data_IF_940902404019
#
_entry.id   IF_940902404019
#
_cell.length_a   1.000
_cell.length_b   1.000
_cell.length_c   1.000
_cell.angle_alpha   90.00
_cell.angle_beta   90.00
_cell.angle_gamma   90.00
#
_symmetry.space_group_name_H-M   'P 1'
#
loop_
_entity.id
_entity.type
_entity.pdbx_description
1 polymer ?
#
# COMPACT_ATOMS: atom_id res chain seq x y z
N UNK A 1 -10.52 -9.93 -27.46
CA UNK A 1 -9.67 -10.63 -26.46
C UNK A 1 -7.79 -10.23 -27.47
N UNK A 2 -7.45 -9.11 -27.00
CA UNK A 2 -6.12 -8.93 -27.93
C UNK A 2 -5.25 -9.53 -27.49
N UNK A 3 -4.28 -9.69 -28.13
CA UNK A 3 -2.99 -10.81 -27.68
C UNK A 3 -2.45 -9.75 -26.35
N UNK A 4 -2.05 -10.73 -25.51
CA UNK A 4 -1.37 -9.78 -24.58
C UNK A 4 0.26 -10.05 -25.15
N UNK A 5 0.72 -9.06 -25.55
CA UNK A 5 2.36 -9.24 -26.14
C UNK A 5 2.95 -9.79 -24.84
N UNK A 6 4.05 -10.54 -25.22
CA UNK A 6 5.34 -11.19 -24.34
C UNK A 6 6.19 -9.92 -23.83
N UNK A 7 5.54 -8.90 -23.39
CA UNK A 7 6.59 -8.02 -22.58
C UNK A 7 6.39 -8.30 -21.13
N UNK A 8 7.58 -7.85 -20.93
CA UNK A 8 7.52 -7.95 -18.93
C UNK A 8 7.19 -6.39 -18.02
N UNK A 9 5.72 -6.70 -18.71
CA UNK A 9 5.16 -5.37 -18.40
C UNK A 9 4.21 -5.22 -16.91
N UNK A 10 4.26 -4.19 -16.20
CA UNK A 10 3.72 -3.93 -15.18
C UNK A 10 2.54 -3.30 -15.48
N UNK A 11 2.28 -2.23 -16.22
CA UNK A 11 1.52 -1.82 -16.82
C UNK A 11 1.23 -1.79 -18.23
N UNK A 12 -0.31 -1.08 -18.57
CA UNK A 12 -0.50 -1.23 -19.91
C UNK A 12 -0.03 -0.85 -21.07
N UNK A 13 0.64 0.38 -20.70
CA UNK A 13 1.72 1.20 -21.62
C UNK A 13 2.88 2.06 -20.84
N UNK A 14 3.85 1.67 -21.33
CA UNK A 14 5.08 3.03 -20.93
C UNK A 14 4.85 4.76 -21.14
N UNK A 15 4.28 4.83 -22.42
CA UNK A 15 5.00 6.12 -22.71
C UNK A 15 3.21 6.83 -22.80
N UNK A 16 1.96 6.28 -22.57
CA UNK A 16 1.08 6.76 -22.47
C UNK A 16 -0.03 6.14 -21.08
N UNK A 17 -0.53 7.11 -20.75
CA UNK A 17 -1.20 6.93 -18.76
C UNK A 17 -2.62 5.95 -20.02
N UNK A 18 -2.57 5.15 -19.40
CA UNK A 18 -3.77 3.66 -19.58
C UNK A 18 -4.15 3.26 -17.82
N UNK A 19 -5.27 3.21 -17.55
CA UNK A 19 -5.19 1.97 -16.45
C UNK A 19 -5.12 0.56 -17.10
N UNK A 20 -4.83 -0.08 -15.73
CA UNK A 20 -4.58 -1.48 -15.94
C UNK A 20 -6.02 -1.77 -15.51
N UNK A 21 -6.20 -3.24 -16.78
CA UNK A 21 -7.72 -3.41 -16.78
C UNK A 21 -7.87 -4.43 -15.49
N UNK A 22 -8.93 -4.18 -14.54
CA UNK A 22 -9.15 -4.85 -13.43
C UNK A 22 -10.37 -5.52 -13.63
N UNK A 23 -11.34 -6.03 -12.92
CA UNK A 23 -12.47 -6.82 -13.08
C UNK A 23 -12.93 -5.52 -12.30
N UNK A 24 -14.25 -5.90 -12.37
CA UNK A 24 -15.59 -4.74 -11.26
C UNK A 24 -15.33 -6.07 -9.85
N UNK A 25 -15.28 -5.19 -8.80
CA UNK A 25 -15.95 -6.23 -7.28
C UNK A 25 -17.05 -4.40 -6.79
N UNK A 26 -17.91 -5.68 -6.47
CA UNK A 26 -19.04 -4.45 -5.56
C UNK A 26 -18.19 -4.21 -3.91
N UNK A 27 -18.49 -3.25 -3.78
CA UNK A 27 -18.52 -3.57 -2.04
C UNK A 27 -19.56 -2.60 -1.78
N UNK A 28 -20.61 -3.59 -1.33
CA UNK A 28 -22.09 -2.81 -1.15
C UNK A 28 -22.44 -1.88 -2.39
N UNK A 29 -23.33 -1.07 -2.62
CA UNK A 29 -22.99 -0.17 -3.61
C UNK A 29 -22.10 0.52 -4.18
N UNK A 30 -20.78 0.20 -3.92
CA UNK A 30 -19.62 0.66 -4.84
C UNK A 30 -19.05 -0.17 -5.47
N UNK A 31 -19.25 0.06 -6.67
CA UNK A 31 -17.72 -0.27 -7.59
C UNK A 31 -16.63 -0.06 -7.52
N UNK A 32 -15.76 -1.13 -7.13
CA UNK A 32 -14.18 -1.03 -7.23
C UNK A 32 -13.49 -1.76 -8.66
N UNK A 33 -12.73 -1.05 -9.76
CA UNK A 33 -12.01 -1.91 -10.25
C UNK A 33 -13.08 -1.33 -11.20
N UNK A 34 -12.72 -1.79 -12.28
CA UNK A 34 -12.91 -1.56 -14.29
C UNK A 34 -12.23 -0.89 -14.44
N UNK A 35 -13.68 0.23 -15.16
CA UNK A 35 -13.85 1.30 -15.69
C UNK A 35 -14.09 2.66 -14.75
N UNK A 36 -14.50 2.11 -13.37
CA UNK A 36 -15.18 2.81 -12.23
C UNK A 36 -13.89 3.97 -11.37
N UNK A 37 -14.14 5.06 -11.22
CA UNK A 37 -13.70 5.82 -11.02
C UNK A 37 -12.51 5.57 -9.58
N UNK A 38 -11.89 5.82 -9.32
CA UNK A 38 -10.93 5.57 -8.22
C UNK A 38 -11.19 5.81 -7.03
N UNK A 39 -11.73 4.73 -6.06
CA UNK A 39 -12.26 5.54 -4.78
C UNK A 39 -11.52 5.50 -3.68
N UNK A 40 -12.08 6.30 -3.10
CA UNK A 40 -11.16 7.74 -1.67
C UNK A 40 -12.05 6.65 -0.63
N UNK A 41 -10.97 5.80 0.32
CA UNK A 41 -11.28 5.26 1.70
C UNK A 41 -10.20 5.64 2.55
N UNK A 42 -10.52 5.73 3.60
CA UNK A 42 -10.34 5.84 5.01
C UNK A 42 -10.51 5.09 6.19
N UNK A 43 -10.15 5.58 6.72
CA UNK A 43 -10.22 4.33 8.58
C UNK A 43 -10.51 5.53 9.98
N UNK A 44 -11.12 4.49 10.41
CA UNK A 44 -11.31 5.13 12.20
C UNK A 44 -10.62 4.98 12.83
N UNK A 45 -10.41 6.26 13.72
CA UNK A 45 -8.68 6.36 14.90
C UNK A 45 -9.81 5.68 16.62
N UNK A 46 -11.12 6.16 16.16
CA UNK A 46 -11.82 5.72 17.36
C UNK A 46 -11.52 4.49 18.00
N UNK A 47 -12.01 4.11 19.33
CA UNK A 47 -12.39 2.69 20.16
C UNK A 47 -13.56 2.16 19.25
N UNK A 48 -13.36 1.16 18.76
CA UNK A 48 -14.36 0.52 18.15
C UNK A 48 -15.58 -0.02 18.84
N UNK A 49 -15.56 -0.03 19.78
CA UNK A 49 -16.45 0.10 21.25
C UNK A 49 -16.70 1.53 21.17
N UNK A 50 -16.50 2.30 21.57
CA UNK A 50 -17.49 3.56 21.25
C UNK A 50 -18.20 3.38 20.15
N UNK A 51 -19.55 3.28 20.33
CA UNK A 51 -20.15 2.87 18.86
C UNK A 51 -20.86 3.96 18.60
N UNK A 52 -20.92 5.47 19.44
CA UNK A 52 -21.58 6.29 18.98
C UNK A 52 -20.17 7.45 18.53
N UNK A 53 -19.24 7.52 19.26
CA UNK A 53 -17.98 8.22 18.55
C UNK A 53 -17.31 7.61 17.22
N UNK A 54 -17.54 6.34 16.90
CA UNK A 54 -17.38 5.49 15.90
C UNK A 54 -18.11 6.06 14.48
N UNK A 55 -19.55 6.27 15.03
CA UNK A 55 -20.81 6.82 13.67
C UNK A 55 -20.15 8.35 13.68
N UNK A 56 -19.78 9.26 14.16
CA UNK A 56 -19.89 10.40 14.28
C UNK A 56 -18.50 10.60 13.34
N UNK A 57 -17.61 9.90 13.64
CA UNK A 57 -16.12 9.89 13.31
C UNK A 57 -16.41 9.36 11.43
N UNK A 58 -16.88 8.47 11.34
CA UNK A 58 -17.48 7.78 10.07
C UNK A 58 -18.37 8.79 9.22
N UNK A 59 -19.27 9.54 9.88
CA UNK A 59 -19.78 10.78 9.27
C UNK A 59 -19.35 12.08 8.81
N UNK A 60 -17.97 12.96 9.86
CA UNK A 60 -17.04 13.45 9.36
C UNK A 60 -16.45 12.77 8.27
N UNK A 61 -16.16 11.80 8.33
CA UNK A 61 -15.39 11.18 7.34
C UNK A 61 -16.01 10.93 5.98
N UNK A 62 -17.14 10.42 5.98
CA UNK A 62 -18.12 10.54 4.55
C UNK A 62 -18.14 12.16 4.36
N UNK A 63 -18.78 13.01 5.12
CA UNK A 63 -19.63 13.92 4.44
C UNK A 63 -18.23 14.72 4.27
N UNK A 64 -16.80 14.45 4.26
CA UNK A 64 -15.59 15.09 3.38
C UNK A 64 -15.52 14.40 2.00
N UNK A 65 -16.31 13.06 1.90
CA UNK A 65 -16.05 12.49 0.52
C UNK A 65 -15.56 11.21 0.61
N UNK A 66 -15.66 10.78 1.97
CA UNK A 66 -14.98 8.97 2.15
C UNK A 66 -16.28 8.55 1.70
N UNK A 67 -15.63 7.26 0.63
CA UNK A 67 -16.48 6.20 -0.02
C UNK A 67 -16.67 4.51 0.07
N UNK A 68 -15.49 4.63 1.05
CA UNK A 68 -15.73 3.20 1.97
C UNK A 68 -14.68 3.14 3.20
N UNK A 69 -15.46 3.45 4.34
CA UNK A 69 -15.29 3.97 5.42
C UNK A 69 -14.55 2.22 6.14
N UNK A 70 -13.46 2.40 6.95
CA UNK A 70 -13.07 0.92 7.33
C UNK A 70 -12.63 1.14 8.94
N UNK A 71 -13.22 0.46 9.88
CA UNK A 71 -13.42 0.28 11.09
C UNK A 71 -12.23 -1.03 11.79
N UNK A 72 -11.60 -0.61 12.14
CA UNK A 72 -10.89 -1.69 13.10
C UNK A 72 -11.46 -2.69 13.61
N UNK A 73 -11.50 -4.17 13.86
CA UNK A 73 -12.23 -5.02 14.83
C UNK A 73 -11.45 -6.33 14.78
N UNK A 74 -10.46 -6.10 16.14
CA UNK A 74 -9.38 -6.80 16.48
C UNK A 74 -10.33 -8.26 16.99
N UNK A 75 -11.32 -8.21 17.84
CA UNK A 75 -11.83 -9.39 18.30
C UNK A 75 -13.02 -9.52 17.83
N UNK A 76 -13.46 -10.32 18.36
CA UNK A 76 -15.25 -10.87 18.20
C UNK A 76 -15.93 -10.23 19.09
N UNK A 77 -15.78 -8.94 20.35
CA UNK A 77 -16.21 -7.89 20.36
C UNK A 77 -16.71 -6.84 19.81
N UNK A 78 -15.36 -6.71 19.16
CA UNK A 78 -15.24 -5.41 18.14
C UNK A 78 -16.49 -5.89 16.68
N UNK A 79 -15.87 -7.15 16.67
CA UNK A 79 -16.56 -7.34 15.54
C UNK A 79 -18.27 -7.56 15.67
N UNK A 80 -18.80 -8.27 16.51
CA UNK A 80 -20.00 -7.91 17.08
C UNK A 80 -20.79 -6.14 16.96
N UNK A 81 -19.77 -5.34 17.81
CA UNK A 81 -19.98 -3.87 17.78
C UNK A 81 -20.28 -3.46 16.33
N UNK A 82 -19.62 -3.63 15.37
CA UNK A 82 -19.83 -3.27 13.68
C UNK A 82 -21.28 -3.03 13.42
N UNK A 83 -22.78 -4.18 13.97
CA UNK A 83 -23.87 -4.20 13.84
C UNK A 83 -24.55 -2.95 14.32
N UNK A 84 -24.15 -2.65 15.32
CA UNK A 84 -24.50 -1.69 16.14
C UNK A 84 -23.88 -0.40 15.23
N UNK A 85 -22.94 -0.11 15.08
CA UNK A 85 -22.32 0.98 14.31
C UNK A 85 -22.57 0.79 12.75
N UNK A 86 -22.95 0.21 12.27
CA UNK A 86 -23.40 -0.46 10.76
C UNK A 86 -24.73 0.27 10.89
N UNK A 87 -25.93 -0.09 11.65
CA UNK A 87 -27.54 0.07 11.84
C UNK A 87 -27.60 1.51 12.31
N UNK A 88 -26.18 2.11 13.24
CA UNK A 88 -26.13 3.61 13.48
C UNK A 88 -26.34 4.71 12.30
N UNK A 89 -25.36 4.24 11.21
CA UNK A 89 -25.00 4.74 10.17
C UNK A 89 -26.37 4.99 9.15
N UNK A 90 -27.20 3.48 9.31
CA UNK A 90 -28.40 3.66 8.47
C UNK A 90 -29.32 4.37 8.75
N UNK A 91 -29.69 4.44 10.20
CA UNK A 91 -30.68 4.91 10.68
C UNK A 91 -30.34 6.72 10.59
N UNK A 92 -29.38 7.09 10.75
CA UNK A 92 -29.01 8.36 9.89
C UNK A 92 -28.69 8.61 8.63
N UNK A 93 -29.34 7.80 7.51
CA UNK A 93 -29.34 7.75 6.64
C UNK A 93 -28.18 8.00 4.88
N UNK A 94 -26.83 7.25 6.26
CA UNK A 94 -25.31 6.85 5.45
C UNK A 94 -25.48 5.82 5.25
N UNK A 95 -25.35 5.49 3.75
CA UNK A 95 -25.53 4.02 3.03
C UNK A 95 -24.03 3.83 2.89
N UNK A 96 -22.97 4.20 3.04
CA UNK A 96 -21.76 4.35 2.78
C UNK A 96 -20.85 2.75 3.39
N UNK A 97 -20.24 2.48 2.19
CA UNK A 97 -20.21 0.20 2.87
C UNK A 97 -18.74 1.11 3.82
N UNK A 98 -18.77 -0.40 4.92
CA UNK A 98 -17.95 -0.39 5.59
C UNK A 98 -17.47 -1.79 5.67
N UNK A 99 -16.09 -1.62 5.94
CA UNK A 99 -14.86 -2.34 5.85
C UNK A 99 -14.39 -2.88 7.23
N UNK A 100 -14.43 -4.01 7.32
CA UNK A 100 -13.76 -4.71 8.81
C UNK A 100 -12.48 -4.86 8.86
N UNK A 101 -11.27 -4.02 9.72
CA UNK A 101 -10.02 -4.89 9.03
C UNK A 101 -9.44 -5.52 10.52
N UNK A 102 -9.61 -6.48 10.28
CA UNK A 102 -9.43 -7.95 10.95
C UNK A 102 -7.81 -8.25 10.82
N UNK A 103 -7.00 -8.34 12.08
CA UNK A 103 -5.80 -8.60 12.28
C UNK A 103 -4.92 -9.67 12.66
N UNK A 104 -5.89 -10.55 13.46
CA UNK A 104 -5.78 -11.62 14.13
C UNK A 104 -6.53 -12.78 14.05
N UNK A 105 -8.30 -12.70 13.93
CA UNK A 105 -8.87 -13.85 14.71
C UNK A 105 -9.45 -14.29 13.84
N UNK A 106 -9.64 -15.10 12.72
CA UNK A 106 -10.57 -15.62 11.94
C UNK A 106 -11.94 -15.66 11.89
N UNK A 107 -12.75 -16.26 13.37
CA UNK A 107 -13.61 -16.32 13.80
C UNK A 107 -14.22 -14.34 13.84
N UNK A 108 -13.72 -13.41 14.09
CA UNK A 108 -14.06 -12.37 14.26
C UNK A 108 -14.43 -11.93 12.79
N UNK A 109 -13.43 -12.50 11.98
CA UNK A 109 -13.51 -11.90 10.15
C UNK A 109 -14.63 -12.76 9.90
N UNK A 110 -15.34 -13.86 9.96
CA UNK A 110 -16.49 -14.72 10.08
C UNK A 110 -17.56 -14.14 10.60
N UNK A 111 -17.50 -13.60 11.92
CA UNK A 111 -18.82 -12.73 12.00
C UNK A 111 -18.68 -11.11 11.82
N UNK A 112 -17.89 -10.68 11.37
CA UNK A 112 -17.85 -9.55 10.59
C UNK A 112 -18.12 -9.51 8.70
N UNK A 113 -17.79 -10.53 8.72
CA UNK A 113 -18.36 -10.70 6.91
C UNK A 113 -19.65 -11.07 6.82
N UNK A 114 -20.49 -11.40 7.68
CA UNK A 114 -21.85 -11.15 7.79
C UNK A 114 -22.89 -9.85 8.41
N UNK A 115 -22.43 -9.11 8.95
CA UNK A 115 -22.54 -7.81 8.85
C UNK A 115 -22.27 -6.57 7.99
N UNK A 116 -20.61 -6.78 7.62
CA UNK A 116 -20.60 -5.16 6.84
C UNK A 116 -19.82 -5.69 5.33
N UNK A 117 -20.06 -4.91 4.30
CA UNK A 117 -19.93 -4.74 2.80
C UNK A 117 -18.50 -5.48 2.73
N UNK A 118 -17.96 -5.63 3.25
CA UNK A 118 -16.02 -6.01 3.12
C UNK A 118 -15.39 -6.27 4.15
N UNK A 119 -14.68 -7.07 3.95
CA UNK A 119 -13.20 -7.84 5.59
C UNK A 119 -12.50 -7.82 4.71
N UNK A 120 -11.35 -7.15 5.38
CA UNK A 120 -9.88 -7.14 5.20
C UNK A 120 -9.23 -8.21 6.20
N UNK A 121 -8.53 -8.80 5.42
CA UNK A 121 -7.33 -9.67 6.02
C UNK A 121 -6.23 -9.29 5.76
N UNK A 122 -5.31 -9.93 6.52
CA UNK A 122 -3.83 -9.82 6.51
C UNK A 122 -3.04 -11.27 6.61
N UNK A 123 -2.57 -12.28 5.33
CA UNK A 123 -2.47 -13.34 5.01
C UNK A 123 -1.60 -13.79 6.18
N UNK A 124 -0.90 -12.88 6.47
CA UNK A 124 1.18 -13.37 7.43
C UNK A 124 0.75 -13.48 8.90
N UNK A 125 -0.97 -12.72 9.48
CA UNK A 125 -1.12 -12.84 10.57
C UNK A 125 -2.58 -13.11 10.99
N UNK A 126 -3.61 -14.15 9.89
CA UNK A 126 -4.65 -14.29 9.77
C UNK A 126 -4.73 -15.64 10.24
N UNK A 127 -4.27 -17.05 9.15
CA UNK A 127 -3.80 -18.11 9.33
C UNK A 127 -2.16 -18.43 9.13
N UNK A 128 -1.07 -18.03 8.92
CA UNK A 128 0.26 -18.22 8.62
C UNK A 128 0.68 -17.07 9.95
N UNK A 129 0.90 -18.15 10.81
CA UNK A 129 1.46 -16.88 11.94
C UNK A 129 2.87 -16.95 12.23
N UNK A 130 3.05 -16.04 12.39
CA UNK A 130 4.80 -15.50 12.65
C UNK A 130 4.72 -16.00 13.91
N UNK A 131 6.36 -16.95 14.23
CA UNK A 131 6.45 -17.77 15.73
C UNK A 131 7.99 -16.87 16.04
N UNK A 132 8.53 -16.22 15.11
CA UNK A 132 9.90 -15.57 14.95
C UNK A 132 10.79 -16.95 14.87
N UNK A 133 10.79 -18.05 14.36
CA UNK A 133 11.49 -18.81 14.46
C UNK A 133 11.85 -19.41 13.01
N UNK A 134 13.20 -19.35 13.04
CA UNK A 134 14.09 -19.66 11.78
C UNK A 134 14.18 -21.24 11.38
N UNK A 135 12.78 -21.63 10.70
CA UNK A 135 12.80 -23.44 10.25
C UNK A 135 12.96 -23.35 8.81
N UNK A 136 13.76 -23.95 8.66
CA UNK A 136 14.01 -24.54 7.08
C UNK A 136 13.02 -25.55 6.73
N UNK A 137 11.83 -24.72 6.24
CA UNK A 137 10.63 -25.80 5.09
C UNK A 137 10.82 -26.34 4.39
N UNK A 138 11.05 -27.99 4.42
CA UNK A 138 10.85 -28.80 3.24
C UNK A 138 10.05 -28.40 2.46
N UNK A 139 9.61 -28.85 1.08
CA UNK A 139 8.72 -28.36 0.38
C UNK A 139 7.20 -29.28 0.80
N UNK A 140 7.30 -30.92 1.35
CA UNK A 140 6.67 -31.02 2.23
C UNK A 140 5.44 -30.31 3.14
N UNK A 141 6.62 -29.55 3.71
CA UNK A 141 6.33 -29.03 5.55
C UNK A 141 5.46 -27.93 4.78
N UNK A 142 6.15 -27.03 3.75
CA UNK A 142 5.39 -25.96 3.31
C UNK A 142 3.93 -26.37 2.61
N UNK A 143 4.30 -27.55 1.22
CA UNK A 143 2.49 -27.72 1.31
C UNK A 143 1.73 -28.17 2.43
N UNK A 144 2.01 -29.06 3.60
CA UNK A 144 1.13 -29.00 5.13
C UNK A 144 0.73 -27.91 5.45
N UNK A 145 1.21 -26.81 5.47
CA UNK A 145 1.10 -25.47 6.41
C UNK A 145 -0.31 -25.33 4.77
N UNK A 146 -0.09 -25.08 3.60
CA UNK A 146 -0.77 -24.98 2.69
C UNK A 146 -2.01 -25.11 3.05
N UNK A 147 -1.97 -26.63 2.84
CA UNK A 147 -3.50 -27.37 3.35
C UNK A 147 -3.87 -26.56 4.91
N UNK A 148 -2.91 -26.48 6.06
CA UNK A 148 -3.66 -26.41 7.01
C UNK A 148 -4.39 -24.60 6.97
N UNK A 149 -3.53 -23.57 6.04
CA UNK A 149 -4.13 -22.07 5.80
C UNK A 149 -5.21 -22.76 5.05
N UNK A 150 -5.24 -23.35 3.72
CA UNK A 150 -6.80 -23.68 3.39
C UNK A 150 -7.80 -24.17 4.11
N UNK A 151 -7.37 -25.04 5.11
CA UNK A 151 -8.68 -25.55 6.29
C UNK A 151 -9.13 -24.42 6.99
N UNK A 152 -8.08 -23.47 7.40
CA UNK A 152 -8.69 -22.49 7.96
C UNK A 152 -8.91 -21.06 7.80
N UNK A 153 -8.85 -20.87 6.48
CA UNK A 153 -9.28 -19.67 5.48
C UNK A 153 -10.69 -19.83 5.08
N UNK A 154 -10.68 -21.67 4.48
CA UNK A 154 -12.37 -21.81 3.45
C UNK A 154 -13.14 -21.44 4.39
N UNK A 155 -13.55 -21.32 5.47
CA UNK A 155 -15.01 -20.87 6.31
C UNK A 155 -14.95 -19.39 5.74
N UNK A 156 -14.58 -18.39 6.05
CA UNK A 156 -14.32 -17.41 5.84
C UNK A 156 -14.45 -16.72 4.58
N UNK A 157 -14.24 -17.56 3.75
CA UNK A 157 -14.30 -17.58 2.05
C UNK A 157 -15.70 -17.90 1.50
N UNK A 158 -16.40 -19.07 1.83
CA UNK A 158 -17.31 -19.84 2.04
C UNK A 158 -18.72 -18.44 2.41
N UNK A 159 -18.42 -17.89 3.44
CA UNK A 159 -19.06 -17.03 3.99
C UNK A 159 -19.33 -16.00 3.61
N UNK A 160 -17.88 -14.85 3.40
CA UNK A 160 -18.12 -14.02 2.09
C UNK A 160 -18.91 -14.20 0.84
N UNK A 161 -18.72 -15.26 0.11
CA UNK A 161 -19.34 -15.78 -1.20
C UNK A 161 -21.17 -15.79 -0.74
N UNK A 162 -21.16 -16.44 0.51
CA UNK A 162 -23.01 -16.43 0.86
C UNK A 162 -23.58 -14.84 0.93
N UNK A 163 -22.98 -14.22 1.91
CA UNK A 163 -23.76 -13.04 2.25
C UNK A 163 -22.81 -12.04 0.87
N UNK A 164 -22.19 -12.41 0.08
CA UNK A 164 -21.60 -11.21 -1.04
C UNK A 164 -21.06 -10.44 -0.51
N UNK A 165 -20.34 -10.43 0.42
CA UNK A 165 -19.30 -9.92 0.89
C UNK A 165 -17.95 -9.97 0.54
N UNK A 166 -17.65 -8.71 -0.04
CA UNK A 166 -16.08 -8.52 -0.55
C UNK A 166 -15.03 -8.87 0.01
N UNK A 167 -13.76 -9.25 0.17
CA UNK A 167 -12.98 -9.54 0.56
C UNK A 167 -11.56 -8.63 0.30
N UNK A 168 -10.86 -7.74 0.65
CA UNK A 168 -9.50 -7.53 0.80
C UNK A 168 -8.01 -8.34 1.47
N UNK A 169 -7.61 -8.86 0.65
CA UNK A 169 -6.42 -9.53 0.85
C UNK A 169 -5.36 -8.96 0.91
N UNK A 170 -4.45 -7.95 2.20
CA UNK A 170 -4.05 -6.72 2.70
C UNK A 170 -2.79 -7.52 3.34
N UNK A 171 -1.96 -7.56 2.04
CA UNK A 171 -0.20 -8.17 2.49
C UNK A 171 0.17 -6.54 3.38
N UNK A 172 1.11 -6.53 4.72
CA UNK A 172 2.12 -5.93 4.89
C UNK A 172 3.83 -6.02 4.76
N UNK A 173 4.65 -5.57 4.66
CA UNK A 173 5.87 -5.75 4.67
C UNK A 173 6.21 -5.55 6.38
N UNK A 174 6.59 -6.55 6.56
CA UNK A 174 6.97 -6.38 7.95
C UNK A 174 6.09 -7.23 8.61
N UNK A 175 5.04 -7.83 7.87
CA UNK A 175 3.92 -8.91 8.38
C UNK A 175 4.11 -10.53 7.78
N UNK A 176 5.21 -10.68 7.19
CA UNK A 176 5.14 -11.80 6.62
C UNK A 176 4.97 -12.74 7.49
N UNK A 177 4.42 -13.85 7.05
CA UNK A 177 4.86 -15.29 7.98
C UNK A 177 6.62 -15.43 8.24
N UNK A 178 6.63 -16.83 8.45
CA UNK A 178 8.22 -17.66 9.00
C UNK A 178 8.29 -18.64 7.66
N UNK A 179 7.27 -18.95 6.85
CA UNK A 179 7.10 -19.98 6.31
C UNK A 179 7.87 -19.23 4.79
N UNK A 180 6.55 -17.73 4.28
CA UNK A 180 7.29 -16.92 3.59
C UNK A 180 8.58 -16.04 3.68
N UNK A 181 9.00 -16.18 4.60
CA UNK A 181 10.65 -15.42 5.30
C UNK A 181 11.50 -16.40 4.73
N UNK A 182 11.03 -17.46 5.20
CA UNK A 182 11.99 -18.61 4.92
C UNK A 182 12.76 -18.81 3.73
N UNK A 183 11.40 -18.81 2.66
CA UNK A 183 11.05 -19.14 1.40
C UNK A 183 11.67 -18.02 0.52
N UNK A 184 11.04 -16.96 0.06
CA UNK A 184 11.03 -15.66 -0.44
C UNK A 184 11.94 -14.86 0.38
N UNK A 185 11.77 -15.07 1.65
CA UNK A 185 12.66 -13.90 2.19
C UNK A 185 11.87 -12.35 2.63
N UNK A 186 12.30 -11.28 2.99
CA UNK A 186 11.76 -10.18 3.27
C UNK A 186 11.35 -9.24 2.12
N UNK A 187 10.79 -9.78 1.06
CA UNK A 187 11.19 -9.05 -0.19
C UNK A 187 10.05 -8.88 -1.01
N UNK A 188 9.57 -7.66 -1.91
CA UNK A 188 8.47 -8.08 -2.83
C UNK A 188 7.97 -9.40 -3.50
N UNK A 189 9.10 -10.35 -3.49
CA UNK A 189 8.39 -11.30 -4.10
C UNK A 189 7.74 -11.96 -2.99
N UNK A 190 8.35 -12.03 -1.37
CA UNK A 190 7.18 -12.57 -0.52
C UNK A 190 6.23 -11.82 -0.27
N UNK A 191 6.23 -10.62 -0.68
CA UNK A 191 4.91 -9.85 0.01
C UNK A 191 3.67 -10.56 -1.20
N UNK A 192 4.09 -10.75 -2.34
CA UNK A 192 3.24 -11.24 -3.33
C UNK A 192 2.90 -12.75 -3.34
N UNK A 193 3.85 -13.78 -2.98
CA UNK A 193 3.36 -14.62 -2.96
C UNK A 193 2.81 -14.84 -2.02
N UNK A 194 2.52 -14.11 -0.56
CA UNK A 194 1.89 -14.29 0.57
C UNK A 194 0.74 -14.29 0.31
N UNK A 195 -0.19 -12.67 -0.84
CA UNK A 195 -1.20 -12.64 -1.20
C UNK A 195 -1.81 -14.03 -2.31
N UNK A 196 -0.63 -13.89 -3.42
CA UNK A 196 -1.03 -15.07 -4.48
C UNK A 196 -1.93 -16.50 -3.57
N UNK A 197 -0.52 -16.79 -2.73
CA UNK A 197 -1.73 -18.44 -1.95
C UNK A 197 -3.07 -18.47 -1.51
N UNK A 198 -3.73 -17.29 -0.72
CA UNK A 198 -4.49 -16.50 -1.12
C UNK A 198 -5.97 -16.51 -1.76
N UNK A 199 -5.14 -15.80 -3.01
CA UNK A 199 -5.85 -15.97 -3.89
C UNK A 199 -6.34 -17.32 -4.70
N UNK A 200 -5.71 -17.90 -5.03
CA UNK A 200 -5.42 -19.21 -5.53
C UNK A 200 -6.40 -20.04 -4.54
N UNK A 201 -6.38 -19.93 -2.97
CA UNK A 201 -7.52 -20.64 -2.29
C UNK A 201 -8.88 -19.91 -2.57
N UNK A 202 -9.21 -18.50 -3.02
CA UNK A 202 -10.43 -17.95 -2.94
C UNK A 202 -10.89 -18.65 -4.67
N UNK A 203 -9.77 -18.69 -5.45
CA UNK A 203 -10.52 -19.28 -7.02
C UNK A 203 -11.16 -20.64 -6.73
N UNK A 204 -10.29 -21.59 -6.23
CA UNK A 204 -10.09 -23.10 -5.87
C UNK A 204 -11.72 -23.01 -5.38
N UNK A 205 -12.32 -22.07 -4.97
CA UNK A 205 -13.99 -21.71 -3.75
C UNK A 205 -14.84 -21.47 -4.65
N UNK A 206 -14.16 -21.17 -6.30
CA UNK A 206 -14.87 -20.12 -6.85
C UNK A 206 -15.63 -18.78 -6.48
N UNK A 207 -14.62 -17.71 -5.84
CA UNK A 207 -14.92 -16.62 -4.77
C UNK A 207 -14.00 -15.40 -5.63
N UNK A 208 -14.64 -14.46 -6.38
CA UNK A 208 -14.04 -14.03 -7.04
C UNK A 208 -13.93 -12.15 -6.21
N UNK A 209 -14.52 -11.89 -5.50
CA UNK A 209 -15.03 -10.48 -5.32
C UNK A 209 -13.59 -9.99 -4.06
N UNK A 210 -12.52 -9.98 -4.79
CA UNK A 210 -11.56 -9.97 -3.74
C UNK A 210 -10.53 -8.47 -4.62
N UNK A 211 -10.63 -8.00 -3.72
CA UNK A 211 -9.26 -6.62 -3.48
C UNK A 211 -8.40 -6.69 -2.67
N UNK A 212 -6.89 -6.34 -3.63
CA UNK A 212 -5.61 -6.66 -2.95
C UNK A 212 -4.88 -5.53 -2.53
N UNK A 213 -4.06 -5.18 -2.15
CA UNK A 213 -3.45 -4.51 -1.36
C UNK A 213 -1.56 -4.77 -0.68
N UNK A 214 -0.42 -4.60 -1.08
CA UNK A 214 0.66 -4.75 -1.00
C UNK A 214 1.58 -3.12 -0.63
N UNK A 215 1.27 -3.27 1.09
CA UNK A 215 1.72 -2.08 1.66
C UNK A 215 2.93 -2.23 2.48
N UNK A 216 3.90 -1.23 2.20
CA UNK A 216 5.16 -0.76 3.15
C UNK A 216 4.92 0.79 3.30
N UNK A 217 6.19 0.84 4.41
CA UNK A 217 6.40 2.20 4.49
C UNK A 217 7.24 2.99 3.50
N UNK A 218 8.32 1.46 3.18
CA UNK A 218 9.27 1.73 2.17
C UNK A 218 8.57 2.37 0.92
N UNK A 219 8.49 3.32 0.03
CA UNK A 219 7.77 3.50 -1.06
C UNK A 219 8.41 2.49 -2.20
N UNK A 220 9.33 2.58 -2.35
CA UNK A 220 10.16 1.38 -3.41
C UNK A 220 9.60 0.08 -3.37
N UNK A 221 10.20 -0.24 -2.16
CA UNK A 221 8.79 -1.85 -1.53
C UNK A 221 8.43 -1.90 -2.53
N UNK A 222 6.80 -1.07 -1.91
CA UNK A 222 5.65 -0.77 -2.22
C UNK A 222 5.40 -0.66 -3.39
N UNK A 223 6.31 -0.03 -4.36
CA UNK A 223 6.13 0.31 -6.23
C UNK A 223 6.47 -0.90 -6.54
N UNK A 224 7.71 -1.51 -6.14
CA UNK A 224 7.59 -2.89 -6.85
C UNK A 224 7.26 -3.85 -6.51
N UNK A 225 6.57 -4.28 -5.02
CA UNK A 225 5.66 -5.25 -4.87
C UNK A 225 4.22 -5.24 -5.64
N UNK A 226 3.75 -3.93 -6.07
CA UNK A 226 2.47 -3.82 -6.60
C UNK A 226 3.09 -4.64 -8.16
N UNK A 227 3.69 -3.91 -8.58
CA UNK A 227 4.57 -4.21 -9.83
C UNK A 227 4.31 -5.75 -10.43
N UNK A 228 5.44 -5.98 -9.37
CA UNK A 228 5.47 -7.42 -9.33
C UNK A 228 4.15 -8.41 -9.45
N UNK A 229 3.02 -7.96 -8.62
CA UNK A 229 1.64 -8.60 -8.32
C UNK A 229 1.34 -8.52 -9.35
N UNK A 230 1.11 -7.17 -10.51
CA UNK A 230 0.31 -7.61 -11.85
C UNK A 230 1.31 -7.99 -12.53
N UNK A 231 2.62 -8.28 -12.95
CA UNK A 231 2.95 -9.33 -13.54
C UNK A 231 2.64 -10.71 -13.21
N UNK A 232 3.18 -11.24 -11.77
CA UNK A 232 2.13 -12.61 -11.35
C UNK A 232 0.92 -12.53 -11.39
N UNK A 233 -0.11 -11.80 -11.28
CA UNK A 233 -1.77 -12.07 -11.95
C UNK A 233 -2.04 -12.42 -13.28
N UNK A 234 -1.07 -11.47 -14.40
CA UNK A 234 -1.45 -11.33 -15.47
C UNK A 234 -0.48 -12.75 -15.91
N UNK A 235 0.28 -13.47 -15.45
CA UNK A 235 0.99 -14.46 -15.71
C UNK A 235 -0.06 -16.04 -15.23
N UNK A 236 -1.10 -15.70 -14.56
CA UNK A 236 -1.81 -16.30 -13.98
C UNK A 236 -3.61 -15.85 -14.23
N UNK A 237 -3.39 -15.06 -15.47
CA UNK A 237 -4.86 -14.52 -15.99
C UNK A 237 -5.36 -14.13 -14.66
N UNK A 238 -5.12 -13.38 -13.67
CA UNK A 238 -5.94 -12.91 -12.57
C UNK A 238 -5.83 -11.36 -13.32
N UNK A 239 -6.72 -10.66 -12.73
CA UNK A 239 -6.87 -8.83 -12.88
C UNK A 239 -8.03 -8.59 -11.72
N UNK A 240 -7.73 -8.76 -10.63
CA UNK A 240 -7.92 -8.27 -9.09
C UNK A 240 -7.87 -6.70 -9.42
N UNK A 241 -8.87 -5.94 -8.53
CA UNK A 241 -8.43 -4.36 -8.61
C UNK A 241 -8.06 -4.56 -7.66
N UNK A 242 -6.81 -3.07 -7.08
CA UNK A 242 -5.54 -2.92 -6.11
C UNK A 242 -6.05 -1.39 -5.23
N UNK A 243 -6.28 -1.75 -4.15
CA UNK A 243 -6.26 -0.82 -3.13
C UNK A 243 -4.63 -0.18 -2.62
N UNK A 244 -4.37 0.75 -2.48
CA UNK A 244 -3.28 1.53 -2.57
C UNK A 244 -2.78 2.24 -1.45
N UNK A 245 -1.47 2.22 -0.94
CA UNK A 245 -1.76 3.10 0.30
C UNK A 245 -0.22 2.73 1.17
N UNK A 246 0.69 4.12 1.20
CA UNK A 246 1.81 3.74 2.28
C UNK A 246 1.23 3.47 3.55
N UNK A 247 2.29 2.26 4.23
CA UNK A 247 2.26 2.63 5.81
C UNK A 247 3.09 3.50 6.70
N UNK A 248 2.44 4.27 7.36
CA UNK A 248 3.49 4.53 8.41
C UNK A 248 4.09 6.40 7.90
N UNK A 249 3.30 6.54 6.80
CA UNK A 249 3.44 7.76 6.12
C UNK A 249 3.71 8.54 6.53
N UNK A 250 3.89 9.04 8.18
CA UNK A 250 4.20 10.26 9.03
C UNK A 250 2.97 11.18 8.91
N UNK A 251 3.41 12.44 9.47
CA UNK A 251 2.31 13.50 9.78
C UNK A 251 2.72 14.74 8.82
N UNK A 252 1.79 15.86 8.94
CA UNK A 252 1.80 17.13 8.27
C UNK A 252 2.19 16.97 6.38
N UNK A 253 3.33 17.68 5.99
CA UNK A 253 3.83 17.76 4.61
C UNK A 253 4.36 16.53 4.41
N UNK A 254 5.61 16.32 5.36
CA UNK A 254 5.92 14.39 4.85
C UNK A 254 5.36 13.57 4.73
N UNK A 255 4.40 13.16 5.70
CA UNK A 255 3.21 12.28 5.07
C UNK A 255 2.34 12.34 3.58
N UNK A 256 1.79 13.59 3.41
CA UNK A 256 1.65 13.90 1.94
C UNK A 256 2.43 13.87 1.13
N UNK A 257 3.79 13.79 1.01
CA UNK A 257 4.52 13.64 0.41
C UNK A 257 4.84 12.41 -0.30
N UNK A 258 5.16 11.36 1.21
CA UNK A 258 5.41 10.51 1.10
C UNK A 258 4.46 9.55 0.65
N UNK A 259 3.16 9.87 1.07
CA UNK A 259 2.17 9.10 0.40
C UNK A 259 2.07 9.38 -1.12
N UNK A 260 1.98 10.51 -2.00
CA UNK A 260 1.96 11.11 -3.11
C UNK A 260 2.87 10.10 -4.12
N UNK A 261 4.20 10.25 -3.01
CA UNK A 261 5.35 9.74 -4.35
C UNK A 261 4.75 7.92 -4.13
N UNK A 262 4.24 7.37 -3.21
CA UNK A 262 4.23 5.50 -3.37
C UNK A 262 3.29 5.50 -4.25
N UNK A 263 1.90 6.62 -3.59
CA UNK A 263 0.35 6.04 -4.40
C UNK A 263 0.40 7.00 -6.24
N UNK A 264 1.03 7.93 -6.15
CA UNK A 264 0.97 8.43 -7.11
C UNK A 264 2.23 7.74 -8.64
N UNK A 265 2.92 7.14 -7.76
CA UNK A 265 4.17 6.45 -8.65
C UNK A 265 3.21 5.24 -9.18
N UNK A 266 2.52 4.48 -8.95
CA UNK A 266 1.49 3.40 -9.28
C UNK A 266 0.56 4.17 -10.00
N UNK A 267 -0.08 5.66 -9.39
CA UNK A 267 -1.29 5.40 -10.21
C UNK A 267 -0.83 6.05 -11.75
N UNK A 268 0.20 6.96 -11.66
CA UNK A 268 1.05 6.95 -12.99
C UNK A 268 0.89 5.76 -13.88
N UNK A 269 1.42 4.96 -13.87
CA UNK A 269 1.99 3.66 -14.13
C UNK A 269 0.10 2.30 -14.90
N UNK A 270 -0.51 3.41 -13.97
CA UNK A 270 -2.11 3.09 -14.63
C UNK A 270 -2.53 2.20 -13.40
N UNK A 271 -1.88 1.63 -12.23
CA UNK A 271 -2.41 0.81 -10.90
C UNK A 271 -3.14 1.50 -10.28
N UNK A 272 -4.38 1.01 -9.68
CA UNK A 272 -4.89 1.50 -8.64
C UNK A 272 -6.24 1.93 -9.02
N UNK A 273 -7.27 1.39 -8.27
CA UNK A 273 -8.52 1.58 -8.08
C UNK A 273 -9.37 1.74 -6.82
N UNK A 274 -8.82 2.01 -5.51
CA UNK A 274 -9.06 2.63 -4.54
C UNK A 274 -7.50 2.96 -4.06
N UNK A 275 -7.95 3.77 -3.18
CA UNK A 275 -6.65 4.39 -2.52
C UNK A 275 -6.84 5.19 -1.06
N UNK A 276 -5.95 4.89 0.35
CA UNK A 276 -5.82 5.22 1.38
C UNK A 276 -4.47 6.24 1.26
N UNK A 277 -4.88 7.90 1.67
CA UNK A 277 -3.73 8.58 2.12
C UNK A 277 -3.34 8.34 3.46
N UNK A 278 -2.39 8.02 4.54
CA UNK A 278 -2.33 7.84 6.02
C UNK A 278 -1.66 8.88 6.80
N UNK A 279 -2.28 9.41 7.27
CA UNK A 279 -1.46 10.60 8.08
C UNK A 279 -1.65 10.91 9.91
N UNK A 280 -1.10 11.05 10.51
CA UNK A 280 -1.10 11.29 11.84
C UNK A 280 -1.87 12.12 12.29
N UNK A 281 -2.91 12.78 11.50
CA UNK A 281 -3.77 13.48 11.33
C UNK A 281 -5.62 12.84 11.89
N UNK A 282 -6.25 13.50 11.49
CA UNK A 282 -7.74 12.93 11.65
C UNK A 282 -7.93 12.58 10.36
N UNK A 283 -8.63 11.25 10.69
CA UNK A 283 -8.78 10.68 9.06
C UNK A 283 -9.68 11.80 8.34
N UNK A 284 -10.50 12.25 8.43
CA UNK A 284 -11.41 13.36 7.72
C UNK A 284 -10.27 14.07 6.93
N UNK A 285 -9.23 14.75 7.44
CA UNK A 285 -8.18 15.30 6.50
C UNK A 285 -6.96 14.60 5.87
N UNK A 286 -7.62 13.46 5.62
CA UNK A 286 -6.72 12.16 4.75
C UNK A 286 -7.66 12.40 3.69
N UNK A 287 -8.99 12.93 3.54
CA UNK A 287 -9.65 12.61 2.55
C UNK A 287 -9.39 13.63 1.33
N UNK A 288 -9.38 15.07 1.50
CA UNK A 288 -9.49 15.97 0.22
C UNK A 288 -7.78 15.76 0.10
N UNK A 289 -6.51 15.54 0.28
CA UNK A 289 -5.37 14.46 -0.35
C UNK A 289 -5.83 13.63 -1.20
N UNK A 290 -6.65 12.51 -0.75
CA UNK A 290 -6.86 11.52 -1.75
C UNK A 290 -7.36 11.81 -2.96
N UNK A 291 -8.29 12.88 -2.50
CA UNK A 291 -9.17 13.15 -3.81
C UNK A 291 -8.63 13.60 -4.81
N UNK A 292 -7.16 14.97 -4.43
CA UNK A 292 -6.26 15.45 -5.19
C UNK A 292 -5.68 14.45 -5.87
N UNK A 293 -5.50 13.33 -5.49
CA UNK A 293 -4.62 12.91 -6.50
C UNK A 293 -5.18 11.58 -7.27
N UNK A 294 -6.11 11.51 -6.42
CA UNK A 294 -7.55 10.67 -7.78
C UNK A 294 -8.11 11.50 -8.63
N UNK A 295 -8.30 12.58 -8.31
CA UNK A 295 -8.62 13.42 -9.50
C UNK A 295 -7.34 13.68 -10.80
N UNK A 296 -6.07 13.37 -10.27
CA UNK A 296 -5.62 13.51 -11.06
C UNK A 296 -5.56 12.76 -12.84
N UNK A 297 -5.87 11.52 -12.11
CA UNK A 297 -6.17 10.69 -13.10
C UNK A 297 -7.45 10.09 -13.58
N UNK A 298 -8.63 10.41 -12.99
CA UNK A 298 -10.02 10.75 -13.63
C UNK A 298 -10.18 11.34 -15.20
N UNK A 299 -9.54 12.36 -15.28
CA UNK A 299 -9.34 13.15 -16.71
C UNK A 299 -8.93 12.39 -17.63
N UNK A 300 -8.35 11.80 -17.68
CA UNK A 300 -7.44 10.98 -19.07
C UNK A 300 -6.36 12.30 -19.48
N UNK A 301 -4.95 11.92 -19.18
CA UNK A 301 -4.14 12.56 -19.91
C UNK A 301 -3.40 12.70 -21.33
N UNK A 302 -3.70 13.94 -21.66
CA UNK A 302 -3.04 13.59 -23.37
C UNK A 302 -1.97 13.70 -23.12
N UNK A 303 -0.75 13.41 -23.24
CA UNK A 303 0.21 13.43 -23.11
C UNK A 303 0.75 13.63 -24.33
N UNK A 304 1.62 14.45 -24.87
CA UNK A 304 1.77 14.76 -26.40
C UNK A 304 2.44 13.19 -26.92
N UNK A 305 2.59 12.72 -27.49
CA UNK A 305 2.88 10.87 -28.02
C UNK A 305 4.21 11.31 -27.92
N UNK A 306 4.82 10.62 -26.72
CA UNK A 306 5.96 10.12 -26.80
C UNK A 306 6.28 9.00 -27.68
N UNK A 307 7.73 8.54 -28.54
CA UNK A 307 7.98 7.54 -29.13
C UNK A 307 7.75 6.17 -27.96
N UNK A 308 7.42 5.26 -28.89
CA UNK A 308 7.01 3.95 -28.36
C UNK A 308 8.05 3.40 -27.83
N UNK A 309 8.09 3.22 -26.68
CA UNK A 309 8.88 2.58 -25.79
C UNK A 309 9.13 0.55 -25.71
N UNK A 310 9.67 0.01 -26.53
CA UNK A 310 9.73 -1.33 -26.71
C UNK A 310 10.41 -1.97 -25.49
N UNK A 311 11.53 -1.44 -24.85
CA UNK A 311 12.04 -2.05 -23.51
C UNK A 311 12.74 -1.39 -22.50
N UNK A 312 12.16 -1.76 -21.35
CA UNK A 312 12.98 -0.60 -20.22
C UNK A 312 14.27 -0.76 -19.70
N UNK A 313 15.31 0.18 -20.03
CA UNK A 313 16.64 -0.14 -19.72
C UNK A 313 16.89 -0.64 -18.14
N UNK A 314 15.87 -0.69 -17.24
CA UNK A 314 15.75 -1.41 -15.88
C UNK A 314 15.00 -2.41 -15.48
N UNK A 315 15.44 -2.70 -14.35
CA UNK A 315 14.27 -4.09 -13.93
C UNK A 315 12.99 -3.00 -13.12
N UNK A 316 12.07 -3.53 -13.56
CA UNK A 316 11.18 -2.73 -12.76
C UNK A 316 10.70 -2.88 -10.99
N UNK A 317 10.94 -4.08 -11.15
CA UNK A 317 10.83 -5.35 -10.26
C UNK A 317 11.94 -4.95 -8.75
N UNK A 318 12.63 -5.20 -9.39
CA UNK A 318 14.13 -4.97 -8.50
C UNK A 318 14.74 -3.63 -8.17
N UNK A 319 15.06 -2.98 -7.63
CA UNK A 319 16.08 -1.44 -7.63
C UNK A 319 17.59 -1.76 -7.77
N UNK A 320 18.18 -1.82 -9.00
CA UNK A 320 19.78 -1.56 -8.76
C UNK A 320 20.21 -0.34 -8.95
N UNK A 321 21.10 0.43 -8.50
CA UNK A 321 21.93 1.40 -8.74
C UNK A 321 22.38 1.51 -9.88
N UNK A 322 22.51 2.40 -11.07
CA UNK A 322 23.46 2.71 -11.65
C UNK A 322 24.96 2.98 -11.94
N UNK A 323 25.02 2.28 -12.17
CA UNK A 323 27.08 2.34 -12.55
C UNK A 323 26.88 3.88 -12.84
N UNK A 324 27.73 4.51 -12.86
CA UNK A 324 28.30 6.11 -12.86
C UNK A 324 29.46 5.92 -12.32
N UNK A 325 30.55 6.74 -13.24
CA UNK A 325 31.71 7.56 -13.16
C UNK A 325 31.94 8.33 -11.86
N UNK A 326 33.03 7.96 -11.59
CA UNK A 326 33.31 8.22 -9.79
C UNK A 326 33.80 9.94 -10.64
N UNK A 327 32.96 10.95 -10.03
CA UNK A 327 33.73 13.21 -9.95
C UNK A 327 33.73 13.51 -8.60
N UNK A 328 35.03 13.51 -8.12
CA UNK A 328 34.75 13.47 -6.74
C UNK A 328 34.53 12.76 -5.71
N UNK A 329 34.10 13.33 -4.97
CA UNK A 329 33.04 12.98 -4.05
C UNK A 329 31.25 12.24 -4.64
N UNK A 330 31.11 12.21 -5.54
CA UNK A 330 29.69 12.56 -6.63
C UNK A 330 29.99 10.85 -7.58
N UNK A 331 29.14 10.28 -7.64
CA UNK A 331 28.67 9.03 -8.48
C UNK A 331 29.12 7.75 -7.76
N UNK A 332 29.20 6.33 -8.62
CA UNK A 332 29.88 5.03 -8.28
C UNK A 332 29.24 4.90 -6.97
N UNK A 333 30.04 4.40 -5.67
CA UNK A 333 29.31 3.82 -4.56
C UNK A 333 29.45 4.69 -3.96
N UNK A 334 29.63 6.65 -4.06
CA UNK A 334 29.16 7.35 -3.04
C UNK A 334 27.55 7.34 -2.39
N UNK A 335 27.24 8.22 -1.81
CA UNK A 335 25.82 7.80 -1.20
C UNK A 335 25.54 9.53 -2.28
N UNK A 336 24.13 9.86 -2.80
CA UNK A 336 23.72 11.18 -3.25
C UNK A 336 24.29 12.06 -2.34
N UNK A 337 24.36 13.31 -2.97
CA UNK A 337 24.91 14.62 -2.37
C UNK A 337 23.78 15.31 -2.40
N UNK A 338 23.76 16.55 -1.22
CA UNK A 338 22.87 17.28 -1.38
C UNK A 338 23.92 18.84 -2.00
N UNK A 339 23.19 19.60 -2.76
CA UNK A 339 23.96 20.85 -3.42
C UNK A 339 22.98 22.07 -2.90
N UNK A 340 23.59 23.09 -1.81
CA UNK A 340 22.96 24.35 -2.26
C UNK A 340 23.39 25.55 -3.44
N UNK A 341 22.37 25.89 -3.69
CA UNK A 341 22.70 27.17 -4.52
C UNK A 341 22.91 28.38 -4.35
N UNK A 342 24.05 28.68 -3.99
CA UNK A 342 24.71 29.65 -3.17
C UNK A 342 24.83 30.72 -4.85
N UNK A 343 24.24 30.51 -5.90
CA UNK A 343 24.93 31.24 -6.85
C UNK A 343 24.48 32.62 -7.11
N UNK A 344 23.40 33.53 -5.95
CA UNK A 344 22.75 34.51 -5.95
C UNK A 344 23.98 35.38 -4.66
N UNK A 345 24.83 34.74 -4.37
CA UNK A 345 25.93 35.48 -3.28
C UNK A 345 26.82 35.86 -4.07
N UNK A 346 27.27 37.13 -4.30
CA UNK A 346 28.07 37.80 -4.95
C UNK A 346 29.74 37.27 -3.63
N UNK A 347 29.04 37.44 -2.69
CA UNK A 347 30.84 36.40 -1.49
C UNK A 347 30.07 36.18 -0.85
N UNK A 348 30.72 34.53 -0.82
CA UNK A 348 29.78 33.85 0.99
C UNK A 348 30.33 33.80 1.69
N UNK A 349 29.94 34.18 2.90
CA UNK A 349 30.25 34.18 4.52
C UNK A 349 29.70 33.00 4.78
N UNK A 350 30.69 32.75 5.84
CA UNK A 350 30.03 31.60 6.64
C UNK A 350 28.47 32.04 7.73
N UNK A 351 28.24 32.91 7.66
CA UNK A 351 26.87 33.26 8.52
C UNK A 351 25.88 32.35 7.37
N UNK A 352 26.43 32.48 5.77
CA UNK A 352 25.39 32.43 4.90
C UNK A 352 25.10 30.51 5.19
N UNK A 353 26.50 29.53 5.57
CA UNK A 353 26.34 28.71 5.42
C UNK A 353 25.82 28.02 7.31
N UNK A 354 25.33 28.96 7.85
CA UNK A 354 25.20 28.63 9.17
C UNK A 354 23.49 28.01 9.39
N UNK A 355 22.11 28.38 7.72
CA UNK A 355 21.39 28.11 8.06
C UNK A 355 20.79 26.46 7.10
N UNK A 356 22.72 26.37 6.37
CA UNK A 356 22.57 25.11 6.09
C UNK A 356 22.88 24.18 6.66
N UNK A 357 23.32 24.56 8.12
CA UNK A 357 23.69 23.66 9.23
C UNK A 357 25.57 23.28 9.24
N UNK A 358 25.75 24.32 8.96
CA UNK A 358 27.53 24.51 8.49
C UNK A 358 27.79 25.53 9.55
N UNK A 359 28.77 25.08 10.77
CA UNK A 359 29.07 26.17 11.32
C UNK A 359 30.66 26.37 10.69
N UNK A 360 31.09 27.38 11.53
CA UNK A 360 33.03 27.89 11.12
C UNK A 360 32.78 27.69 12.56
N UNK A 361 34.32 26.86 12.69
CA UNK A 361 35.46 27.45 13.94
C UNK A 361 36.65 27.95 13.49
N UNK A 362 36.77 29.06 14.03
CA UNK A 362 37.98 29.81 13.98
C UNK A 362 39.47 29.49 14.64
N UNK A 363 39.24 29.03 16.35
CA UNK A 363 39.90 28.95 16.57
C UNK A 363 40.54 27.09 16.21
N UNK A 364 39.50 26.68 15.50
CA UNK A 364 40.55 25.27 14.77
C UNK A 364 40.68 25.28 13.38
N UNK A 365 40.54 26.08 12.55
CA UNK A 365 39.96 26.42 10.80
C UNK A 365 39.41 25.29 10.12
N UNK A 366 38.09 25.46 10.55
CA UNK A 366 37.34 24.05 10.54
C UNK A 366 35.68 23.98 10.64
N UNK A 367 35.13 23.57 9.37
CA UNK A 367 33.31 23.38 9.36
C UNK A 367 32.95 21.93 10.31
N UNK A 368 32.20 22.78 10.56
CA UNK A 368 31.16 21.37 11.62
C UNK A 368 29.94 21.88 11.28
N UNK A 369 29.06 20.48 11.30
CA UNK A 369 27.63 20.58 10.96
C UNK A 369 27.02 20.88 12.60
N UNK A 370 26.38 21.65 12.27
CA UNK A 370 25.80 22.23 13.73
C UNK A 370 24.85 21.38 14.66
N UNK A 371 24.08 20.47 13.77
CA UNK A 371 23.15 19.22 14.16
C UNK A 371 23.48 17.66 13.99
N UNK A 372 23.80 17.17 15.10
CA UNK A 372 24.68 15.59 14.77
C UNK A 372 23.70 14.31 14.42
N UNK A 373 22.71 14.55 14.19
CA UNK A 373 21.54 14.38 13.82
C UNK A 373 21.44 14.21 12.24
N UNK A 374 21.16 15.60 11.84
CA UNK A 374 21.65 15.87 10.58
C UNK A 374 22.56 15.32 9.75
N UNK A 375 23.87 15.28 10.42
CA UNK A 375 24.76 14.13 9.91
C UNK A 375 24.99 13.39 10.02
N UNK A 376 24.17 12.26 11.09
CA UNK A 376 23.98 10.55 11.08
C UNK A 376 22.76 10.22 10.07
N UNK A 377 21.93 11.53 9.43
CA UNK A 377 21.14 11.01 8.21
C UNK A 377 21.29 11.25 6.99
N UNK A 378 22.52 12.07 6.66
CA UNK A 378 23.14 12.30 5.69
C UNK A 378 24.43 11.42 5.56
N UNK A 379 24.93 11.17 6.91
CA UNK A 379 25.90 10.24 6.47
C UNK A 379 25.73 8.47 7.09
N UNK A 380 24.37 8.08 7.52
CA UNK A 380 23.96 6.61 7.26
C UNK A 380 24.35 6.16 5.78
N UNK A 381 25.88 5.77 5.65
CA UNK A 381 25.76 4.54 4.89
C UNK A 381 25.49 3.47 5.69
N UNK A 382 24.18 3.00 4.54
CA UNK A 382 23.60 2.02 4.63
C UNK A 382 24.75 1.46 4.89
N UNK A 383 25.23 0.27 6.02
CA UNK A 383 25.48 -1.10 6.46
C UNK A 383 24.24 -1.85 6.18
N UNK A 384 24.91 -2.23 4.83
CA UNK A 384 24.05 -3.64 4.40
C UNK A 384 24.06 -4.72 5.31
#
# INVERSE_FOLDING_TARGET
>A
MGKVNNIQEYCSNLTNYQRWPTREVMVGDVSVGGSNPIRIQSMTTTDTMNTDETIEQSIRMIDAGCEIVRITAPSIKEAKNLELIHHGLRKRGHNTPLVADIHFTPNAAELAARIVEKVRINPGNFADRKKFELHDYTDRDYENELERINNRFSPLVKICKEYGTAMRIGTNHGSLSDRILSRYGDTPLGMVESAMEFIRICEYWNYYDIILSMKASNTQVMVQAYRLLIKKMADESMNYPLHLGVTEAGDGEDGRIKSSVGIGTLLEDGIGDTIRVSLTEEPENEIPVAKILAARYDRGFSTDSLGQINSLPYNPYFHSKRKTLKVNNIGSEDVPRVFANLSNLNIIRPEDLSPLGYLYSKDQDKWHLSDPVSYTHLTLPTKA
#
